data_IF_659123273206
#
_entry.id   IF_659123273206
#
_cell.length_a   1.000
_cell.length_b   1.000
_cell.length_c   1.000
_cell.angle_alpha   90.00
_cell.angle_beta   90.00
_cell.angle_gamma   90.00
#
_symmetry.space_group_name_H-M   'P 1'
#
loop_
_entity.id
_entity.type
_entity.pdbx_description
1 polymer ?
#
# COMPACT_ATOMS: atom_id res chain seq x y z
N UNK A 1 8.98 7.02 10.68
CA UNK A 1 8.57 7.95 10.03
C UNK A 1 8.14 6.67 8.70
N UNK A 2 6.98 7.09 8.00
CA UNK A 2 6.56 5.76 6.78
C UNK A 2 7.39 6.77 5.70
N UNK A 3 7.87 6.28 5.23
CA UNK A 3 8.55 6.81 3.72
C UNK A 3 7.75 6.67 2.56
N UNK A 4 7.17 7.24 1.92
CA UNK A 4 6.52 7.16 0.91
C UNK A 4 6.97 7.02 -0.74
N UNK A 5 7.81 6.35 -1.35
CA UNK A 5 7.72 6.72 -2.87
C UNK A 5 6.83 6.62 -3.91
N UNK A 6 6.14 7.88 -4.60
CA UNK A 6 5.02 7.90 -5.59
C UNK A 6 5.83 8.20 -6.74
N UNK A 7 5.08 7.04 -7.81
CA UNK A 7 5.48 7.50 -9.23
C UNK A 7 4.12 7.31 -9.98
N UNK A 8 4.48 8.00 -10.86
CA UNK A 8 3.28 8.08 -12.09
C UNK A 8 2.07 6.81 -11.93
N UNK A 9 2.15 5.83 -11.93
CA UNK A 9 1.68 4.78 -12.01
C UNK A 9 1.82 3.72 -10.70
N UNK A 10 2.92 4.15 -9.40
CA UNK A 10 2.90 3.09 -8.77
C UNK A 10 3.07 3.77 -7.45
N UNK A 11 2.50 3.82 -6.40
CA UNK A 11 2.80 4.22 -4.55
C UNK A 11 3.32 3.41 -3.77
N UNK A 12 4.70 2.98 -3.78
CA UNK A 12 5.30 2.23 -2.43
C UNK A 12 4.94 3.03 -1.19
N UNK A 13 4.31 2.41 -0.04
CA UNK A 13 4.37 2.64 1.47
C UNK A 13 5.26 2.15 2.26
N UNK A 14 6.48 2.74 2.82
CA UNK A 14 7.43 1.68 3.83
C UNK A 14 6.64 2.17 5.05
N UNK A 15 6.59 0.54 5.83
CA UNK A 15 6.04 0.37 6.92
C UNK A 15 7.21 -0.46 8.10
N UNK A 16 7.30 0.09 9.32
CA UNK A 16 8.06 -0.82 10.11
C UNK A 16 7.56 -2.16 10.10
N UNK A 17 8.43 -3.26 10.14
CA UNK A 17 8.13 -4.22 10.15
C UNK A 17 7.61 -4.50 12.09
N UNK A 18 7.33 -5.10 12.72
CA UNK A 18 6.74 -5.61 14.12
C UNK A 18 5.66 -6.06 13.96
N UNK A 19 5.83 -6.78 15.02
CA UNK A 19 4.73 -8.23 15.50
C UNK A 19 3.38 -7.20 15.22
N UNK A 20 2.67 -7.75 14.28
CA UNK A 20 1.33 -7.12 13.93
C UNK A 20 1.07 -6.69 12.79
N UNK A 21 1.87 -5.57 12.58
CA UNK A 21 1.98 -4.84 11.19
C UNK A 21 1.14 -5.65 10.49
N UNK A 22 1.90 -6.47 9.83
CA UNK A 22 1.78 -7.40 8.29
C UNK A 22 0.23 -7.79 8.66
N UNK A 23 0.07 -8.18 9.89
CA UNK A 23 -1.35 -9.03 9.58
C UNK A 23 -2.54 -7.45 9.82
N UNK A 24 -2.10 -6.58 10.30
CA UNK A 24 -3.03 -5.14 10.44
C UNK A 24 -3.03 -4.36 8.77
N UNK A 25 -2.02 -5.01 8.12
CA UNK A 25 -1.67 -4.05 6.45
C UNK A 25 -2.36 -5.27 5.68
N UNK A 26 -2.35 -6.26 5.90
CA UNK A 26 -3.20 -7.18 5.52
C UNK A 26 -4.63 -7.40 5.22
N UNK A 27 -5.21 -6.99 6.52
CA UNK A 27 -6.67 -6.45 6.67
C UNK A 27 -7.15 -5.57 6.11
N UNK A 28 -6.50 -4.36 5.81
CA UNK A 28 -6.52 -3.18 5.14
C UNK A 28 -6.57 -3.31 3.61
N UNK A 29 -5.48 -4.19 3.05
CA UNK A 29 -5.62 -4.53 1.70
C UNK A 29 -6.77 -5.21 1.50
N UNK A 30 -7.45 -6.34 2.03
CA UNK A 30 -8.58 -7.25 1.93
C UNK A 30 -9.60 -6.30 1.82
N UNK A 31 -9.92 -5.28 2.87
CA UNK A 31 -10.67 -4.36 3.13
C UNK A 31 -10.88 -3.11 1.63
N UNK A 32 -9.74 -2.72 1.55
CA UNK A 32 -9.84 -1.47 -0.16
C UNK A 32 -9.72 -2.72 -1.06
N UNK A 33 -9.38 -4.05 -1.16
CA UNK A 33 -9.61 -4.85 -2.57
C UNK A 33 -11.03 -5.38 -2.35
N UNK A 34 -11.33 -5.37 -1.54
CA UNK A 34 -13.19 -6.05 -1.56
C UNK A 34 -13.91 -5.02 -1.70
N UNK A 35 -13.69 -3.85 -1.52
CA UNK A 35 -14.33 -3.18 -1.59
C UNK A 35 -13.95 -1.65 -3.23
N UNK A 36 -15.15 -2.59 -4.04
CA UNK A 36 -14.92 -1.61 -5.51
C UNK A 36 -13.16 -1.22 -5.58
N UNK A 37 -12.41 -2.22 -5.58
CA UNK A 37 -10.74 -1.47 -5.61
C UNK A 37 -10.36 -0.49 -7.25
N UNK A 38 -10.23 0.83 -6.62
CA UNK A 38 -10.03 1.28 -8.23
C UNK A 38 -8.50 1.15 -8.33
N UNK A 39 -7.94 0.61 -7.61
CA UNK A 39 -6.15 0.28 -7.58
C UNK A 39 -5.80 -1.11 -7.16
N UNK A 40 -4.74 -1.45 -7.60
CA UNK A 40 -4.41 -2.88 -7.21
C UNK A 40 -3.77 -2.85 -6.15
N UNK A 41 -3.68 -3.46 -5.00
CA UNK A 41 -2.71 -3.38 -3.76
C UNK A 41 -2.15 -4.61 -3.36
N UNK A 42 -0.93 -4.67 -3.48
CA UNK A 42 0.15 -5.77 -3.00
C UNK A 42 1.18 -5.49 -1.85
N UNK A 43 1.63 -6.51 -1.10
CA UNK A 43 2.05 -6.21 0.29
C UNK A 43 3.80 -7.39 -0.25
N UNK A 44 5.12 -6.25 -0.44
CA UNK A 44 6.03 -6.75 -0.68
C UNK A 44 6.38 -6.97 0.90
N UNK A 45 6.65 -8.49 1.00
CA UNK A 45 7.16 -8.36 2.59
C UNK A 45 8.81 -9.37 2.42
N UNK A 46 8.93 -9.27 1.09
CA UNK A 46 10.40 -10.04 1.17
C UNK A 46 12.08 -9.17 1.36
N UNK A 47 11.58 -7.75 1.51
CA UNK A 47 12.56 -6.92 2.82
C UNK A 47 12.10 -6.86 3.70
N UNK A 48 13.12 -6.06 4.22
CA UNK A 48 13.69 -5.77 5.91
C UNK A 48 12.34 -5.01 6.46
N UNK A 49 11.97 -4.16 5.93
CA UNK A 49 10.68 -3.47 6.06
C UNK A 49 9.09 -4.26 5.22
N UNK A 50 7.86 -3.75 5.79
CA UNK A 50 6.94 -3.96 5.10
C UNK A 50 6.98 -3.09 3.73
N UNK A 51 6.56 -3.61 2.31
CA UNK A 51 6.34 -2.07 1.58
C UNK A 51 5.02 -2.56 1.22
N UNK A 52 3.64 -1.47 0.96
CA UNK A 52 2.68 -1.31 0.39
C UNK A 52 2.60 -1.01 -0.57
N UNK A 53 2.69 -1.83 -1.90
CA UNK A 53 2.66 -1.30 -3.66
C UNK A 53 1.39 -1.25 -4.03
N UNK A 54 0.99 -0.43 -3.95
CA UNK A 54 -0.12 0.43 -4.44
C UNK A 54 -0.06 1.27 -6.09
N UNK A 55 -0.70 -0.19 -7.45
CA UNK A 55 -0.70 -0.05 -8.50
C UNK A 55 -2.26 0.71 -9.02
N UNK A 56 -1.70 1.82 -10.01
CA UNK A 56 -3.06 2.63 -10.06
C UNK A 56 -2.91 3.22 -11.23
N UNK A 57 -3.79 3.56 -12.28
CA UNK A 57 -3.61 4.83 -13.25
C UNK A 57 -3.20 6.51 -12.29
N UNK A 58 -2.28 7.37 -12.72
CA UNK A 58 -1.81 8.32 -13.14
C UNK A 58 -2.94 9.35 -12.04
N UNK A 59 -4.53 9.54 -12.29
CA UNK A 59 -5.76 9.52 -12.38
C UNK A 59 -6.15 9.35 -10.39
N UNK A 60 -5.65 8.23 -10.11
CA UNK A 60 -6.49 7.71 -9.58
C UNK A 60 -5.65 6.99 -7.90
N UNK A 61 -4.29 7.59 -8.57
CA UNK A 61 -2.95 7.42 -7.42
C UNK A 61 -2.83 9.02 -6.64
N UNK A 62 -3.17 9.67 -7.21
CA UNK A 62 -3.26 11.30 -6.66
C UNK A 62 -4.62 11.30 -5.66
N UNK A 63 -5.14 10.70 -6.31
CA UNK A 63 -6.59 10.50 -5.57
C UNK A 63 -6.81 9.61 -3.86
N UNK A 64 -6.07 8.74 -4.07
CA UNK A 64 -5.51 8.02 -3.02
C UNK A 64 -4.87 8.66 -1.81
N UNK A 65 -5.77 9.28 -0.65
CA UNK A 65 -5.04 9.60 0.29
C UNK A 65 -5.15 8.63 1.12
N UNK A 66 -4.13 7.88 1.54
CA UNK A 66 -3.42 6.94 2.46
C UNK A 66 -3.74 7.89 3.60
N UNK A 67 -4.44 8.24 5.13
CA UNK A 67 -4.58 9.00 5.59
C UNK A 67 -3.77 7.93 7.09
#
# INVERSE_FOLDING_TARGET
MLETERTDSCLAIHFAKFDGSTRRLRELVAAETSCCAVVDWDIDETHADLRLIVTGTAEQLPALTVG
#
